data_IF_525552108997
#
_entry.id   IF_525552108997
#
_cell.length_a   1.000
_cell.length_b   1.000
_cell.length_c   1.000
_cell.angle_alpha   90.00
_cell.angle_beta   90.00
_cell.angle_gamma   90.00
#
_symmetry.space_group_name_H-M   'P 1'
#
loop_
_entity.id
_entity.type
_entity.pdbx_description
1 polymer ?
#
# COMPACT_ATOMS: atom_id res chain seq x y z
N UNK A 1 -7.10 -15.09 -6.95
CA UNK A 1 -7.64 -14.92 -5.87
C UNK A 1 -8.26 -13.02 -5.44
N UNK A 2 -8.80 -12.65 -4.43
CA UNK A 2 -9.03 -11.29 -3.81
C UNK A 2 -9.10 -11.01 -2.84
N UNK A 3 -8.59 -10.01 -2.27
CA UNK A 3 -8.98 -9.88 -0.91
C UNK A 3 -10.54 -9.42 -0.68
N UNK A 4 -10.88 -10.19 0.49
CA UNK A 4 -12.36 -10.26 0.65
C UNK A 4 -12.82 -8.83 1.75
N UNK A 5 -13.38 -8.32 1.59
CA UNK A 5 -14.34 -7.36 2.24
C UNK A 5 -15.35 -7.79 2.77
N UNK A 6 -15.92 -8.15 3.73
CA UNK A 6 -17.08 -8.09 4.58
C UNK A 6 -17.68 -6.88 4.66
N UNK A 7 -19.27 -7.17 4.55
CA UNK A 7 -20.33 -5.61 4.31
C UNK A 7 -21.46 -6.70 4.73
N UNK A 8 -21.86 -6.27 5.91
CA UNK A 8 -23.57 -6.33 6.41
C UNK A 8 -24.54 -5.99 5.37
N UNK A 9 -24.76 -5.29 4.56
CA UNK A 9 -25.11 -5.09 3.68
C UNK A 9 -25.19 -5.60 2.03
N UNK A 10 -24.29 -7.14 2.19
CA UNK A 10 -24.54 -7.75 0.85
C UNK A 10 -25.16 -8.67 1.50
N UNK A 11 -26.49 -9.17 1.08
CA UNK A 11 -27.26 -10.57 0.92
C UNK A 11 -26.33 -11.79 1.39
N UNK A 12 -26.79 -12.74 1.88
CA UNK A 12 -26.27 -14.04 2.26
C UNK A 12 -26.14 -14.86 0.94
N UNK A 13 -25.53 -15.48 0.49
CA UNK A 13 -24.86 -16.44 -0.48
C UNK A 13 -24.53 -15.47 -1.36
N UNK A 14 -24.60 -14.39 -1.60
CA UNK A 14 -24.10 -13.40 -2.85
C UNK A 14 -22.72 -12.59 -2.68
N UNK A 15 -21.97 -12.90 -3.68
CA UNK A 15 -20.93 -12.48 -3.97
C UNK A 15 -20.76 -11.10 -4.82
N UNK A 16 -20.50 -10.04 -4.93
CA UNK A 16 -20.37 -8.99 -5.60
C UNK A 16 -18.73 -8.56 -5.82
N UNK A 17 -18.54 -8.87 -6.97
CA UNK A 17 -17.06 -8.58 -7.85
C UNK A 17 -17.00 -7.51 -8.81
N UNK A 18 -16.32 -6.15 -8.55
CA UNK A 18 -16.69 -5.26 -9.87
C UNK A 18 -15.71 -5.91 -11.38
N UNK A 19 -16.06 -5.05 -12.14
CA UNK A 19 -16.21 -6.12 -13.30
C UNK A 19 -14.66 -5.61 -13.97
N UNK A 20 -14.50 -4.65 -13.03
CA UNK A 20 -12.96 -3.32 -13.71
C UNK A 20 -11.89 -4.02 -12.72
N UNK A 21 -11.10 -5.31 -12.45
CA UNK A 21 -10.55 -5.54 -11.90
C UNK A 21 -9.36 -6.12 -13.23
N UNK A 22 -8.52 -5.26 -13.84
CA UNK A 22 -7.57 -5.70 -14.96
C UNK A 22 -6.51 -5.84 -14.47
N UNK A 23 -5.69 -6.57 -15.22
CA UNK A 23 -4.23 -7.02 -15.24
C UNK A 23 -2.79 -6.17 -14.23
N UNK A 24 -3.61 -5.43 -14.07
CA UNK A 24 -2.82 -3.47 -13.97
C UNK A 24 -3.11 -3.57 -12.15
N UNK A 25 -3.94 -4.19 -11.58
CA UNK A 25 -4.19 -4.19 -10.19
C UNK A 25 -4.46 -5.35 -9.58
N UNK A 26 -4.36 -6.34 -10.11
CA UNK A 26 -4.13 -7.84 -9.25
C UNK A 26 -4.08 -8.95 -10.43
N UNK A 27 -2.82 -9.70 -10.16
CA UNK A 27 -2.07 -10.99 -11.20
C UNK A 27 -3.60 -12.18 -11.47
N UNK A 28 -4.21 -11.97 -10.35
CA UNK A 28 -5.22 -13.17 -10.50
C UNK A 28 -6.98 -12.15 -10.00
N UNK A 29 -6.92 -11.13 -10.15
CA UNK A 29 -8.92 -10.56 -10.27
C UNK A 29 -9.35 -10.82 -11.14
N UNK A 30 -8.80 -11.55 -12.34
CA UNK A 30 -9.90 -11.91 -13.43
C UNK A 30 -11.66 -11.96 -12.63
N UNK A 31 -12.08 -11.26 -12.56
CA UNK A 31 -13.59 -11.75 -12.48
C UNK A 31 -13.80 -12.17 -13.85
N UNK A 32 -13.28 -12.00 -14.87
CA UNK A 32 -13.95 -13.10 -16.08
C UNK A 32 -13.58 -14.42 -16.43
N UNK A 33 -12.82 -14.72 -15.31
CA UNK A 33 -12.02 -16.16 -15.27
C UNK A 33 -13.61 -16.77 -14.18
N UNK A 34 -13.85 -16.25 -13.80
CA UNK A 34 -15.64 -17.23 -12.85
C UNK A 34 -16.30 -17.48 -14.09
N UNK A 35 -16.83 -16.28 -14.62
CA UNK A 35 -18.19 -16.16 -15.64
C UNK A 35 -17.92 -17.83 -16.53
N UNK A 36 -18.71 -18.39 -16.56
CA UNK A 36 -18.48 -19.53 -17.49
C UNK A 36 -19.42 -18.75 -18.76
N UNK A 37 -18.71 -18.67 -20.07
CA UNK A 37 -19.20 -18.13 -21.48
C UNK A 37 -20.57 -19.08 -21.66
N UNK A 38 -21.45 -19.13 -21.12
CA UNK A 38 -23.04 -19.92 -21.62
C UNK A 38 -23.73 -18.78 -22.59
N UNK A 39 -23.42 -18.55 -23.42
CA UNK A 39 -24.64 -17.48 -23.95
C UNK A 39 -25.44 -18.33 -23.98
N UNK A 40 -26.99 -17.25 -24.44
CA UNK A 40 -28.27 -17.71 -24.94
C UNK A 40 -27.83 -17.92 -26.33
N UNK A 41 -28.88 -19.14 -26.53
CA UNK A 41 -28.32 -19.91 -28.36
C UNK A 41 -29.07 -19.29 -29.31
N UNK A 42 -30.43 -18.02 -28.87
CA UNK A 42 -31.16 -16.96 -29.83
C UNK A 42 -30.33 -15.40 -29.80
N UNK A 43 -29.73 -15.32 -28.73
CA UNK A 43 -29.15 -13.85 -28.66
C UNK A 43 -27.96 -13.61 -28.83
N UNK A 44 -26.97 -14.53 -28.41
CA UNK A 44 -25.76 -14.95 -28.39
C UNK A 44 -25.08 -13.69 -27.28
N UNK A 45 -25.90 -13.62 -25.92
CA UNK A 45 -25.62 -12.41 -25.29
C UNK A 45 -25.03 -13.64 -24.02
N UNK A 46 -23.43 -12.90 -23.21
CA UNK A 46 -23.02 -13.73 -22.14
C UNK A 46 -24.07 -13.44 -20.70
N UNK A 47 -24.24 -14.95 -20.33
CA UNK A 47 -24.87 -14.74 -18.96
C UNK A 47 -24.16 -13.95 -17.80
N UNK A 48 -24.02 -12.83 -18.04
CA UNK A 48 -23.13 -12.06 -17.23
C UNK A 48 -23.25 -12.00 -16.07
N UNK A 49 -24.50 -12.51 -15.40
CA UNK A 49 -25.28 -11.57 -14.42
C UNK A 49 -25.07 -12.39 -12.99
N UNK A 50 -25.24 -14.31 -13.41
CA UNK A 50 -25.09 -14.82 -12.03
C UNK A 50 -24.17 -16.22 -12.54
N UNK A 51 -23.22 -16.20 -11.89
CA UNK A 51 -21.89 -17.04 -11.73
C UNK A 51 -22.01 -17.67 -10.57
N UNK A 52 -22.71 -19.41 -10.41
CA UNK A 52 -22.24 -19.95 -8.87
C UNK A 52 -20.94 -19.87 -8.85
N UNK A 53 -20.20 -19.49 -7.79
CA UNK A 53 -18.80 -19.52 -7.34
C UNK A 53 -18.50 -19.99 -6.10
N UNK A 54 -17.63 -20.65 -5.78
CA UNK A 54 -17.06 -21.07 -4.38
C UNK A 54 -15.97 -20.48 -4.12
N UNK A 55 -15.84 -19.99 -2.68
CA UNK A 55 -14.81 -19.20 -2.10
C UNK A 55 -14.01 -20.04 -1.40
N UNK A 56 -12.76 -20.05 -1.31
CA UNK A 56 -12.45 -20.96 0.51
C UNK A 56 -11.66 -20.09 1.13
N UNK A 57 -11.23 -20.20 1.80
CA UNK A 57 -9.84 -19.12 2.56
C UNK A 57 -8.51 -20.00 2.20
N UNK A 58 -7.96 -19.12 1.75
CA UNK A 58 -6.33 -19.01 1.72
C UNK A 58 -5.48 -18.20 2.97
N UNK A 59 -4.91 -19.71 3.56
CA UNK A 59 -3.94 -18.68 4.74
C UNK A 59 -2.72 -19.03 4.01
N UNK A 60 -2.22 -17.84 3.72
CA UNK A 60 -0.35 -17.46 2.88
C UNK A 60 0.29 -18.17 4.34
N UNK A 61 1.57 -18.53 3.93
CA UNK A 61 2.50 -19.04 4.71
C UNK A 61 3.16 -17.08 5.75
N UNK A 62 3.28 -16.33 4.81
CA UNK A 62 3.62 -14.90 4.92
C UNK A 62 2.71 -13.91 3.73
N UNK A 63 2.52 -12.55 4.43
CA UNK A 63 2.48 -11.49 3.51
C UNK A 63 3.10 -10.34 3.72
N UNK A 64 3.30 -9.21 2.91
CA UNK A 64 3.89 -8.13 2.87
C UNK A 64 3.40 -7.14 2.20
N UNK A 65 4.95 -6.17 2.47
CA UNK A 65 4.13 -5.22 1.38
C UNK A 65 5.66 -4.40 0.75
N UNK A 66 5.46 -4.23 -0.67
CA UNK A 66 6.60 -4.27 -1.29
C UNK A 66 6.21 -2.72 -2.24
N UNK A 67 7.35 -2.07 -1.66
CA UNK A 67 7.70 -0.38 -2.35
C UNK A 67 8.88 -0.16 -3.39
N UNK A 68 8.63 -0.05 -4.80
CA UNK A 68 10.07 0.36 -5.71
C UNK A 68 9.57 2.02 -5.99
N UNK A 69 10.78 1.93 -6.71
CA UNK A 69 10.87 2.96 -7.80
C UNK A 69 10.07 2.80 -8.88
N UNK A 70 10.69 1.57 -9.47
CA UNK A 70 10.13 0.76 -10.68
C UNK A 70 9.73 -0.87 -10.09
N UNK A 71 8.45 -1.40 -10.40
CA UNK A 71 8.13 -2.34 -9.91
C UNK A 71 8.84 -3.59 -10.54
N UNK A 72 8.97 -4.43 -9.96
CA UNK A 72 9.68 -5.57 -10.62
C UNK A 72 8.80 -6.96 -11.13
N UNK A 73 9.45 -7.35 -11.77
CA UNK A 73 8.20 -8.33 -12.33
C UNK A 73 8.56 -9.42 -10.98
N UNK A 74 7.28 -10.06 -10.15
CA UNK A 74 7.16 -10.84 -9.55
C UNK A 74 7.22 -12.17 -10.10
N UNK A 75 7.87 -13.09 -9.07
CA UNK A 75 7.91 -14.34 -9.39
C UNK A 75 6.16 -15.43 -9.69
N UNK A 76 6.47 -16.15 -10.32
CA UNK A 76 4.93 -16.47 -10.63
C UNK A 76 3.91 -17.66 -9.35
N UNK A 77 4.86 -17.78 -8.16
CA UNK A 77 4.05 -18.41 -6.51
C UNK A 77 3.68 -17.02 -6.42
N UNK A 78 3.77 -16.12 -6.55
CA UNK A 78 3.92 -14.62 -5.48
C UNK A 78 2.40 -13.86 -5.80
N UNK A 79 1.56 -14.17 -5.21
CA UNK A 79 0.21 -13.41 -5.14
C UNK A 79 0.49 -11.63 -4.85
N UNK A 80 -0.04 -10.74 -6.09
CA UNK A 80 0.06 -9.19 -5.01
C UNK A 80 -1.36 -8.96 -5.69
N UNK A 81 -1.72 -7.60 -4.94
CA UNK A 81 -2.34 -6.27 -5.36
C UNK A 81 -1.68 -5.11 -5.05
N UNK A 82 -2.28 -3.89 -6.16
CA UNK A 82 -1.65 -2.95 -6.18
C UNK A 82 -2.38 -1.57 -5.84
N UNK A 83 -1.50 -0.92 -5.01
CA UNK A 83 -1.98 0.37 -4.06
C UNK A 83 -1.57 1.40 -4.58
N UNK A 84 -1.60 2.41 -4.78
CA UNK A 84 -0.78 3.45 -5.68
C UNK A 84 1.02 3.06 -6.20
N UNK A 85 1.31 3.33 -5.21
CA UNK A 85 3.49 3.26 -5.39
C UNK A 85 3.83 1.70 -5.05
N UNK A 86 2.84 1.03 -4.12
CA UNK A 86 2.99 -0.55 -3.66
C UNK A 86 2.28 -1.62 -4.06
N UNK A 87 3.07 -2.55 -3.96
CA UNK A 87 2.39 -4.29 -3.60
C UNK A 87 2.22 -4.86 -2.32
N UNK A 88 0.42 -4.94 -2.36
CA UNK A 88 0.81 -5.82 -0.78
C UNK A 88 0.59 -7.56 -1.46
N UNK A 89 2.16 -8.43 -1.36
CA UNK A 89 2.09 -9.92 -1.75
C UNK A 89 1.36 -10.44 -0.69
N UNK A 90 1.66 -11.64 -1.49
CA UNK A 90 1.63 -12.84 -0.27
C UNK A 90 1.76 -14.44 -1.19
N UNK A 91 2.56 -15.19 -0.70
CA UNK A 91 2.90 -16.45 -0.81
C UNK A 91 2.57 -17.48 0.08
N UNK A 92 3.19 -18.80 -0.26
CA UNK A 92 3.56 -19.80 0.36
C UNK A 92 5.46 -19.86 0.22
N UNK A 93 5.70 -19.49 -0.88
CA UNK A 93 7.26 -19.81 -1.10
C UNK A 93 8.10 -18.03 -0.51
N UNK A 94 8.99 -18.33 0.24
CA UNK A 94 9.24 -17.45 0.87
C UNK A 94 10.36 -15.89 -0.54
N UNK A 95 9.36 -15.08 -0.56
CA UNK A 95 9.88 -13.74 -1.12
C UNK A 95 11.34 -13.20 -1.03
N UNK A 96 11.90 -13.52 0.34
CA UNK A 96 12.72 -12.56 0.26
C UNK A 96 14.51 -12.84 -0.23
N UNK A 97 14.83 -14.08 -0.46
CA UNK A 97 15.65 -14.67 -0.99
C UNK A 97 15.89 -13.65 -2.60
N UNK A 98 14.81 -14.00 -3.38
CA UNK A 98 14.41 -12.84 -4.74
C UNK A 98 14.84 -12.14 -4.50
N UNK A 99 14.20 -11.18 -3.39
CA UNK A 99 14.32 -9.57 -3.35
C UNK A 99 16.06 -9.30 -3.56
N UNK A 100 16.70 -9.83 -2.34
CA UNK A 100 18.24 -10.16 -2.43
C UNK A 100 18.45 -10.34 -3.67
N UNK A 101 18.36 -11.29 -4.21
CA UNK A 101 18.57 -11.74 -5.98
C UNK A 101 18.65 -10.46 -6.69
N UNK A 102 17.52 -9.88 -6.93
CA UNK A 102 16.71 -8.20 -8.04
C UNK A 102 17.82 -7.54 -7.23
N UNK A 103 17.94 -7.17 -5.98
CA UNK A 103 18.69 -5.82 -5.64
C UNK A 103 20.27 -5.95 -6.00
N UNK A 104 20.69 -6.91 -5.31
CA UNK A 104 22.15 -7.56 -5.99
C UNK A 104 22.37 -7.37 -7.36
N UNK A 105 21.78 -8.29 -8.35
CA UNK A 105 22.08 -7.79 -9.86
C UNK A 105 21.81 -6.40 -10.39
N UNK A 106 21.04 -5.38 -9.62
CA UNK A 106 21.19 -4.19 -9.73
C UNK A 106 21.96 -3.34 -9.39
N UNK A 107 23.18 -4.13 -8.36
CA UNK A 107 24.18 -3.62 -7.58
C UNK A 107 23.59 -2.76 -6.46
N UNK A 108 22.42 -2.48 -5.78
CA UNK A 108 21.91 -1.89 -4.93
C UNK A 108 22.36 -2.40 -3.26
N UNK A 109 22.80 -1.50 -2.43
CA UNK A 109 23.11 -1.53 -1.36
C UNK A 109 22.28 -2.34 -0.51
N UNK A 110 22.37 -3.37 0.31
CA UNK A 110 21.22 -3.93 1.17
C UNK A 110 21.21 -3.95 2.65
N UNK A 111 19.64 -3.46 3.31
CA UNK A 111 19.99 -3.23 4.68
C UNK A 111 18.99 -4.27 5.17
N UNK A 112 19.36 -4.72 5.82
CA UNK A 112 18.08 -5.94 6.35
C UNK A 112 17.93 -5.63 8.27
N UNK A 113 16.90 -6.08 8.41
CA UNK A 113 16.14 -6.70 9.68
C UNK A 113 15.65 -7.43 9.70
N UNK A 114 15.68 -8.52 10.48
CA UNK A 114 15.10 -9.74 11.39
C UNK A 114 14.28 -9.72 12.55
N UNK A 115 13.12 -9.65 13.10
CA UNK A 115 12.78 -10.24 13.88
C UNK A 115 12.10 -11.99 14.14
N UNK A 116 11.08 -12.12 15.47
CA UNK A 116 10.70 -13.43 15.10
C UNK A 116 8.99 -13.25 14.56
N UNK A 117 8.30 -12.03 14.58
CA UNK A 117 7.53 -11.94 13.82
C UNK A 117 7.40 -11.54 12.15
N UNK A 118 8.28 -10.62 12.04
CA UNK A 118 8.74 -10.22 10.23
C UNK A 118 10.44 -9.97 10.34
N UNK A 119 10.41 -9.98 8.58
CA UNK A 119 11.55 -9.75 8.37
C UNK A 119 11.18 -8.50 7.43
N UNK A 120 12.47 -7.21 6.89
CA UNK A 120 12.03 -6.28 6.37
C UNK A 120 13.97 -5.79 5.30
N UNK A 121 13.49 -6.02 4.21
CA UNK A 121 14.95 -5.44 3.78
C UNK A 121 14.74 -4.21 2.94
N UNK A 122 15.96 -2.89 2.89
CA UNK A 122 15.39 -2.13 1.89
C UNK A 122 17.17 -1.71 1.44
N UNK A 123 16.64 -1.52 0.20
CA UNK A 123 17.71 -1.33 -1.03
C UNK A 123 18.00 -0.15 -1.60
N UNK A 124 19.30 0.11 -1.58
CA UNK A 124 19.75 2.25 -1.71
C UNK A 124 20.66 2.00 -3.16
N UNK A 125 20.41 2.73 -3.83
CA UNK A 125 21.22 3.16 -4.89
C UNK A 125 22.07 4.54 -4.90
N UNK A 126 23.25 4.66 -4.59
CA UNK A 126 23.69 6.35 -4.87
C UNK A 126 23.00 7.08 -3.42
N UNK A 127 22.74 6.69 -2.69
CA UNK A 127 22.02 7.01 -1.29
C UNK A 127 20.41 7.06 -1.07
N UNK A 128 19.92 6.85 -2.66
CA UNK A 128 18.49 7.02 -2.33
C UNK A 128 17.73 5.66 -1.89
N UNK A 129 17.11 5.42 -1.75
CA UNK A 129 15.92 4.39 -1.47
C UNK A 129 15.28 3.98 -2.82
N UNK A 130 15.59 2.89 -3.04
CA UNK A 130 15.07 2.14 -4.79
C UNK A 130 14.16 0.69 -4.39
N UNK A 131 14.08 0.38 -3.19
CA UNK A 131 13.28 -0.58 -2.76
C UNK A 131 12.67 -1.07 -1.16
N UNK A 132 11.71 -1.42 -0.87
CA UNK A 132 11.48 -1.58 0.44
C UNK A 132 10.47 -2.43 0.81
N UNK A 133 10.64 -3.75 1.57
CA UNK A 133 9.98 -5.10 1.53
C UNK A 133 9.64 -5.04 2.71
N UNK A 134 8.75 -5.31 3.39
CA UNK A 134 8.38 -5.77 4.76
C UNK A 134 7.58 -7.17 4.93
N UNK A 135 7.58 -8.18 5.51
CA UNK A 135 7.25 -9.46 5.44
C UNK A 135 6.73 -9.93 6.93
N UNK A 136 6.29 -10.30 7.37
CA UNK A 136 5.44 -11.01 8.18
C UNK A 136 4.67 -12.56 8.25
N UNK A 137 4.13 -13.26 9.47
CA UNK A 137 3.01 -14.32 9.10
C UNK A 137 1.64 -13.52 8.78
N UNK A 138 1.84 -12.05 9.46
CA UNK A 138 0.42 -11.43 9.06
C UNK A 138 0.68 -10.35 8.25
N UNK A 139 -0.25 -9.89 7.76
CA UNK A 139 0.31 -8.25 6.99
C UNK A 139 0.73 -7.12 8.07
N UNK A 140 2.07 -6.77 7.69
CA UNK A 140 2.44 -6.17 8.63
C UNK A 140 1.89 -4.73 8.79
N UNK A 141 1.53 -4.07 10.10
CA UNK A 141 1.12 -2.55 10.11
C UNK A 141 2.20 -1.64 9.98
N UNK A 142 2.74 -0.74 8.94
CA UNK A 142 3.35 -0.16 8.43
C UNK A 142 3.18 1.04 8.35
N UNK A 143 3.77 2.44 8.79
CA UNK A 143 3.77 3.58 8.66
C UNK A 143 3.70 4.28 7.04
N UNK A 144 2.85 3.80 6.14
CA UNK A 144 2.96 3.88 4.48
C UNK A 144 3.21 5.47 4.28
N UNK A 145 2.96 6.60 5.10
CA UNK A 145 3.14 7.91 4.88
C UNK A 145 4.74 8.02 4.93
N UNK A 146 5.41 7.53 5.75
CA UNK A 146 6.83 7.66 5.59
C UNK A 146 7.85 7.11 5.05
N UNK A 147 6.86 5.69 4.93
CA UNK A 147 7.49 4.85 3.73
C UNK A 147 7.76 6.00 2.56
N UNK A 148 6.64 6.01 2.04
CA UNK A 148 6.20 6.40 0.43
C UNK A 148 6.95 8.36 1.26
N UNK A 149 7.38 8.74 1.48
CA UNK A 149 8.13 10.16 2.04
C UNK A 149 9.73 10.00 2.09
N UNK A 150 10.29 8.59 1.99
CA UNK A 150 11.75 8.34 2.20
C UNK A 150 11.65 7.41 0.91
N UNK A 151 11.17 6.90 0.21
CA UNK A 151 11.44 7.37 -1.34
C UNK A 151 11.20 8.89 -2.26
N UNK A 152 10.56 9.85 -1.68
CA UNK A 152 10.89 10.91 -2.10
C UNK A 152 12.24 11.67 -1.70
N UNK A 153 12.25 11.73 -0.59
CA UNK A 153 13.19 12.25 -0.13
C UNK A 153 14.07 11.21 1.29
N UNK A 154 15.06 10.76 0.97
CA UNK A 154 16.03 9.46 1.19
C UNK A 154 16.32 10.07 2.78
N UNK A 155 16.26 9.33 4.14
CA UNK A 155 16.97 9.68 4.86
C UNK A 155 18.45 9.51 5.10
N UNK A 156 19.02 10.50 5.69
CA UNK A 156 20.13 10.82 5.59
C UNK A 156 20.81 10.17 6.80
N UNK A 157 20.41 10.28 7.70
CA UNK A 157 21.10 9.33 9.13
C UNK A 157 21.19 7.53 8.97
N UNK A 158 22.01 7.34 9.80
CA UNK A 158 21.93 5.69 10.11
C UNK A 158 20.08 5.64 11.57
N UNK A 159 20.24 6.34 12.05
CA UNK A 159 19.31 6.01 12.78
C UNK A 159 17.80 6.29 12.13
N UNK A 160 17.15 7.20 11.26
CA UNK A 160 16.06 7.44 10.34
C UNK A 160 16.01 5.70 9.79
N UNK A 161 17.33 5.74 8.56
CA UNK A 161 17.13 4.58 8.00
C UNK A 161 16.91 3.16 8.75
N UNK A 162 17.42 2.87 10.25
CA UNK A 162 16.85 1.97 10.89
C UNK A 162 15.44 1.82 11.11
N UNK A 163 14.67 3.53 12.03
CA UNK A 163 13.46 3.45 12.28
C UNK A 163 12.62 2.75 10.75
N UNK A 164 13.00 3.65 9.48
CA UNK A 164 12.28 2.87 8.31
C UNK A 164 12.50 1.51 8.13
N UNK A 165 13.53 1.41 8.25
CA UNK A 165 13.69 -0.65 8.37
C UNK A 165 13.12 -1.09 8.96
N UNK A 166 12.24 -0.72 10.36
CA UNK A 166 11.34 -1.21 11.06
C UNK A 166 9.87 -0.86 10.79
N UNK A 167 10.01 -0.35 9.80
CA UNK A 167 8.86 -0.12 8.92
C UNK A 167 8.16 0.94 9.75
N UNK A 168 8.34 1.47 11.16
CA UNK A 168 7.93 2.66 11.86
C UNK A 168 8.34 3.87 11.17
N UNK A 169 7.38 5.20 11.22
CA UNK A 169 7.81 5.95 11.32
C UNK A 169 9.12 6.97 12.31
N UNK A 170 9.79 7.92 12.25
CA UNK A 170 10.51 8.33 13.08
C UNK A 170 9.41 9.55 13.81
N UNK A 171 9.40 8.87 15.01
CA UNK A 171 8.10 9.09 16.28
C UNK A 171 6.93 7.80 15.83
N UNK A 172 6.18 7.60 16.65
CA UNK A 172 4.88 6.73 16.77
C UNK A 172 4.14 8.33 16.01
N UNK A 173 3.42 6.95 14.90
CA UNK A 173 2.65 7.59 13.77
C UNK A 173 0.93 7.94 14.56
N UNK A 174 0.54 9.07 15.29
CA UNK A 174 -0.55 9.30 15.94
C UNK A 174 -1.76 8.54 14.68
N UNK A 175 -2.88 8.36 14.89
CA UNK A 175 -3.62 7.49 13.70
C UNK A 175 -3.97 8.77 13.11
N UNK A 176 -4.00 9.16 11.98
CA UNK A 176 -4.35 10.54 11.66
C UNK A 176 -5.92 10.78 11.22
N UNK A 177 -6.68 9.28 11.59
CA UNK A 177 -8.11 9.43 11.51
C UNK A 177 -8.16 9.66 10.09
N UNK A 178 -10.03 10.07 9.78
CA UNK A 178 -10.22 10.25 8.62
C UNK A 178 -9.42 11.21 7.91
N UNK A 179 -8.54 10.91 6.13
CA UNK A 179 -8.39 12.11 5.73
C UNK A 179 -8.91 12.83 5.47
N UNK A 180 -8.74 14.55 5.79
CA UNK A 180 -9.42 15.11 5.88
C UNK A 180 -8.91 15.94 3.87
N UNK A 181 -7.88 16.30 4.25
CA UNK A 181 -7.03 17.15 2.80
C UNK A 181 -6.50 16.20 2.47
N UNK A 182 -6.64 15.08 0.84
CA UNK A 182 -5.90 14.42 0.13
C UNK A 182 -4.77 15.49 -0.30
N UNK A 183 -4.48 16.78 0.05
CA UNK A 183 -3.73 17.67 -1.36
C UNK A 183 -1.97 17.04 -0.61
N UNK A 184 -1.74 17.47 0.55
CA UNK A 184 -1.44 17.73 1.90
C UNK A 184 -1.08 16.30 3.19
N UNK A 185 -2.14 14.73 2.77
CA UNK A 185 -2.94 13.77 3.59
C UNK A 185 -2.84 14.12 5.13
N UNK A 186 -3.12 15.22 5.42
CA UNK A 186 -4.43 15.55 6.48
C UNK A 186 -5.15 15.24 7.38
N UNK A 187 -5.10 14.25 8.43
CA UNK A 187 -6.31 13.39 8.87
C UNK A 187 -7.15 14.32 9.98
N UNK A 188 -7.97 14.08 10.47
CA UNK A 188 -8.88 14.58 11.25
C UNK A 188 -8.19 14.47 12.81
N UNK A 189 -7.95 13.81 12.84
CA UNK A 189 -6.86 13.32 14.20
C UNK A 189 -5.95 14.63 14.47
N UNK A 190 -5.32 14.88 13.46
CA UNK A 190 -4.05 15.80 12.82
C UNK A 190 -4.25 17.26 13.29
N UNK A 191 -5.92 17.87 12.51
CA UNK A 191 -6.43 18.59 13.31
C UNK A 191 -6.97 18.76 14.05
N UNK A 192 -7.46 17.90 15.28
CA UNK A 192 -7.79 17.93 16.54
C UNK A 192 -6.68 18.15 17.00
N UNK A 193 -5.19 17.45 17.01
CA UNK A 193 -4.34 17.70 18.32
C UNK A 193 -3.93 19.20 17.74
N UNK A 194 -3.90 19.64 16.92
CA UNK A 194 -3.39 21.04 16.24
C UNK A 194 -4.57 22.16 16.85
N UNK A 195 -5.69 21.50 17.10
CA UNK A 195 -6.35 22.64 17.99
C UNK A 195 -5.73 22.82 19.51
N UNK A 196 -5.88 21.43 20.03
CA UNK A 196 -5.65 20.79 21.48
C UNK A 196 -4.22 21.77 21.64
N UNK A 197 -3.16 21.60 20.38
CA UNK A 197 -1.93 22.43 20.64
C UNK A 197 -1.80 23.85 20.47
N UNK A 198 -3.21 24.40 19.99
CA UNK A 198 -3.54 25.73 20.86
C UNK A 198 -3.36 26.25 18.61
N UNK A 199 -3.29 25.77 18.46
CA UNK A 199 -3.77 26.39 16.61
C UNK A 199 -4.90 27.02 17.02
N UNK A 200 -5.00 28.36 16.51
CA UNK A 200 -6.72 28.73 16.75
C UNK A 200 -6.97 29.66 15.34
N UNK A 201 -6.39 29.61 14.52
CA UNK A 201 -6.53 29.61 12.98
C UNK A 201 -6.07 28.85 11.75
N UNK A 202 -6.69 28.94 10.42
CA UNK A 202 -6.35 28.23 9.23
C UNK A 202 -5.07 28.30 9.23
N UNK A 203 -4.62 29.41 8.95
CA UNK A 203 -3.34 29.94 8.35
C UNK A 203 -2.50 29.13 9.47
N UNK A 204 -2.33 29.29 11.06
CA UNK A 204 -1.58 28.95 11.85
C UNK A 204 -1.17 27.18 11.58
N UNK A 205 -2.74 26.00 11.07
CA UNK A 205 -2.75 24.96 11.06
C UNK A 205 -2.43 24.47 9.66
N UNK A 206 -1.97 25.61 8.85
CA UNK A 206 -1.11 25.01 6.97
C UNK A 206 0.46 25.50 7.72
N UNK A 207 0.67 25.85 8.66
CA UNK A 207 2.38 25.83 8.71
C UNK A 207 2.96 25.23 9.34
N UNK A 208 2.12 24.44 10.16
CA UNK A 208 3.01 23.23 10.86
C UNK A 208 2.43 22.03 10.13
N UNK A 209 1.88 22.42 9.00
CA UNK A 209 1.79 20.69 7.53
C UNK A 209 2.45 21.15 6.56
N UNK A 210 2.76 22.17 6.22
CA UNK A 210 3.23 22.43 5.40
C UNK A 210 2.44 23.02 4.19
N UNK A 211 1.24 23.70 4.28
CA UNK A 211 0.72 24.41 3.55
C UNK A 211 1.52 25.84 3.11
N UNK A 212 2.01 25.68 1.28
CA UNK A 212 2.61 26.74 1.03
C UNK A 212 1.73 28.03 1.10
N UNK A 213 2.15 28.84 1.04
CA UNK A 213 1.69 30.65 1.05
C UNK A 213 1.04 30.55 -0.40
N UNK A 214 -0.47 30.36 -0.30
CA UNK A 214 -1.39 31.15 -1.22
C UNK A 214 -1.14 32.61 -0.84
N UNK A 215 -0.05 33.61 -1.70
CA UNK A 215 -0.10 35.07 -1.96
C UNK A 215 -1.36 36.16 -1.70
N UNK A 216 -1.92 36.34 -0.78
CA UNK A 216 -2.81 37.47 -0.51
C UNK A 216 -2.43 38.51 -1.99
N UNK A 217 -2.92 38.67 -3.09
CA UNK A 217 -2.82 40.58 -3.39
C UNK A 217 -2.95 41.43 -2.16
N UNK A 218 -1.91 41.96 -2.82
CA UNK A 218 -2.15 43.61 -1.41
C UNK A 218 -3.12 43.81 -2.19
N UNK A 219 -3.78 44.43 -0.70
CA UNK A 219 -4.15 46.14 -0.65
C UNK A 219 -4.06 47.26 0.25
N UNK A 220 -3.46 47.94 -0.25
CA UNK A 220 -2.92 49.17 0.44
C UNK A 220 -4.11 49.76 0.74
N UNK A 221 -4.18 50.39 1.62
CA UNK A 221 -5.11 52.12 1.79
C UNK A 221 -6.55 51.64 2.17
#
# INVERSE_FOLDING_TARGET
>A
MAKVRINDGQREGEVFAPMHWNAQFARQGKVNTLVAGRCDPQSGQPESKQTAVRIMPWQPEWQGELYARVLPELPPSVHWWRKASRLTVAADEPLMPWVKEYAEQQGWQLQLARTDARSSVLAWHNGELMLGFWEGTTLPALAHATIEEAFRRAPETLAERHTLLNGAGAGESVDPGRIICSCYCVGENAIREAIVGGCDSVAALGLSYGVGRIAAPACRS
#
